data_IF_972327691918
#
_entry.id   IF_972327691918
#
_cell.length_a   1.000
_cell.length_b   1.000
_cell.length_c   1.000
_cell.angle_alpha   90.00
_cell.angle_beta   90.00
_cell.angle_gamma   90.00
#
_symmetry.space_group_name_H-M   'P 1'
#
loop_
_entity.id
_entity.type
_entity.pdbx_description
1 polymer ?
#
# COMPACT_ATOMS: atom_id res chain seq x y z
N UNK A 1 -1.05 -30.56 -1.73
CA UNK A 1 0.22 -29.71 -2.00
C UNK A 1 -0.41 -29.40 -3.18
N UNK A 2 -1.17 -27.71 -3.28
CA UNK A 2 -1.69 -26.81 -4.25
C UNK A 2 -0.19 -26.51 -5.35
N UNK A 3 -0.77 -27.07 -6.70
CA UNK A 3 0.54 -26.73 -7.32
C UNK A 3 0.94 -24.93 -7.44
N UNK A 4 1.63 -24.63 -7.44
CA UNK A 4 1.89 -22.98 -7.02
C UNK A 4 2.42 -22.91 -8.76
N UNK A 5 1.69 -22.10 -9.39
CA UNK A 5 2.56 -22.18 -10.97
C UNK A 5 2.92 -20.63 -10.94
N UNK A 6 3.34 -20.75 -12.20
CA UNK A 6 4.18 -18.70 -12.28
C UNK A 6 3.76 -18.98 -13.95
N UNK A 7 3.51 -17.74 -14.08
CA UNK A 7 3.40 -17.36 -15.63
C UNK A 7 4.05 -16.12 -16.09
N UNK A 8 4.66 -15.99 -17.35
CA UNK A 8 5.70 -15.08 -17.99
C UNK A 8 4.35 -13.86 -18.45
N UNK A 9 4.80 -12.48 -18.19
CA UNK A 9 4.40 -11.22 -18.26
C UNK A 9 5.28 -10.35 -18.88
N UNK A 10 4.81 -9.53 -20.03
CA UNK A 10 5.65 -8.83 -21.10
C UNK A 10 4.90 -7.49 -21.22
N UNK A 11 5.52 -6.62 -19.96
CA UNK A 11 4.86 -5.11 -20.22
C UNK A 11 6.06 -3.85 -20.97
N UNK A 12 5.67 -3.31 -21.77
CA UNK A 12 6.69 -2.43 -22.48
C UNK A 12 7.37 -1.62 -21.85
N UNK A 13 8.62 -1.31 -21.64
CA UNK A 13 9.97 -0.79 -20.61
C UNK A 13 10.49 -1.41 -19.36
N UNK A 14 10.23 -3.05 -19.56
CA UNK A 14 10.54 -3.80 -18.53
C UNK A 14 11.38 -4.89 -19.30
N UNK A 15 12.31 -5.52 -18.47
CA UNK A 15 12.96 -6.39 -18.83
C UNK A 15 11.32 -7.75 -18.74
N UNK A 16 11.57 -8.74 -19.58
CA UNK A 16 10.42 -10.07 -19.36
C UNK A 16 10.17 -10.34 -18.02
N UNK A 17 9.29 -10.78 -17.28
CA UNK A 17 9.81 -11.52 -15.91
C UNK A 17 8.72 -12.96 -16.13
N UNK A 18 9.72 -13.73 -16.56
CA UNK A 18 9.22 -14.97 -16.71
C UNK A 18 8.75 -16.03 -15.11
N UNK A 19 8.89 -15.47 -13.80
CA UNK A 19 8.45 -16.59 -12.80
C UNK A 19 7.34 -15.12 -12.32
N UNK A 20 6.48 -14.56 -12.67
CA UNK A 20 5.28 -14.04 -12.22
C UNK A 20 4.44 -15.18 -11.74
N UNK A 21 3.67 -14.90 -10.34
CA UNK A 21 2.83 -15.80 -9.49
C UNK A 21 1.85 -15.95 -10.19
N UNK A 22 1.25 -17.00 -10.64
CA UNK A 22 -0.29 -17.21 -11.18
C UNK A 22 -1.19 -16.36 -11.38
N UNK A 23 -1.79 -16.13 -9.54
CA UNK A 23 -2.54 -15.70 -8.85
C UNK A 23 -2.29 -13.73 -9.17
N UNK A 24 -1.39 -13.94 -9.32
CA UNK A 24 -1.00 -12.02 -9.43
C UNK A 24 -1.35 -11.54 -10.68
N UNK A 25 -2.20 -10.77 -10.77
CA UNK A 25 -2.93 -10.08 -12.20
C UNK A 25 -2.45 -8.66 -11.61
N UNK A 26 -1.95 -8.45 -12.98
CA UNK A 26 -1.19 -6.64 -13.43
C UNK A 26 -1.82 -6.33 -14.95
N UNK A 27 -2.07 -4.92 -14.78
CA UNK A 27 -2.90 -4.34 -15.85
C UNK A 27 -2.04 -3.06 -15.86
N UNK A 28 -2.00 -2.59 -16.95
CA UNK A 28 -1.67 -1.66 -17.41
C UNK A 28 -2.86 -0.21 -17.68
N UNK A 29 -3.24 0.79 -17.32
CA UNK A 29 -4.10 1.64 -17.47
C UNK A 29 -4.16 1.77 -19.01
N UNK A 30 -5.44 1.73 -19.43
CA UNK A 30 -5.31 1.61 -21.08
C UNK A 30 -5.14 2.85 -21.64
N UNK A 31 -5.54 4.02 -21.28
CA UNK A 31 -5.24 5.59 -21.79
C UNK A 31 -4.08 5.99 -21.13
N UNK A 32 -2.98 5.51 -21.32
CA UNK A 32 -1.55 6.16 -20.43
C UNK A 32 -1.17 7.11 -21.02
N UNK A 33 -0.93 8.39 -20.64
CA UNK A 33 -0.31 9.69 -21.25
C UNK A 33 1.23 9.43 -21.34
N UNK A 34 1.53 8.59 -20.80
CA UNK A 34 2.79 8.01 -20.33
C UNK A 34 3.95 7.73 -21.41
N UNK A 35 5.48 7.93 -21.95
CA UNK A 35 5.97 7.66 -22.81
C UNK A 35 6.12 6.06 -22.42
N UNK A 36 5.96 5.10 -23.16
CA UNK A 36 6.08 4.03 -23.40
C UNK A 36 7.29 3.07 -22.66
N UNK A 37 8.20 3.55 -21.99
CA UNK A 37 9.19 2.98 -21.37
C UNK A 37 9.27 3.48 -20.12
N UNK A 38 7.60 4.10 -18.91
CA UNK A 38 7.62 4.83 -17.96
C UNK A 38 5.97 3.95 -17.24
N UNK A 39 5.36 3.59 -18.77
CA UNK A 39 4.05 2.93 -18.58
C UNK A 39 3.68 2.13 -17.22
N UNK A 40 5.03 1.11 -17.09
CA UNK A 40 5.18 0.09 -15.97
C UNK A 40 4.81 0.86 -14.75
N UNK A 41 5.43 2.09 -14.21
CA UNK A 41 5.30 3.04 -13.36
C UNK A 41 3.79 2.83 -12.86
N UNK A 42 2.58 2.92 -13.33
CA UNK A 42 1.33 2.67 -13.18
C UNK A 42 0.85 1.31 -13.38
N UNK A 43 1.51 0.04 -13.52
CA UNK A 43 0.98 -1.21 -13.39
C UNK A 43 0.37 -1.10 -11.77
N UNK A 44 -1.04 -1.63 -12.53
CA UNK A 44 -2.49 -2.03 -11.41
C UNK A 44 -2.76 -3.63 -10.85
N UNK A 45 -3.23 -3.88 -9.87
CA UNK A 45 -3.34 -4.70 -10.03
C UNK A 45 -5.34 -4.35 -9.66
N UNK A 46 -5.86 -5.13 -10.78
CA UNK A 46 -7.45 -4.85 -10.86
C UNK A 46 -8.40 -5.15 -9.88
N UNK A 47 -9.59 -4.47 -9.41
CA UNK A 47 -10.26 -4.30 -8.85
C UNK A 47 -11.21 -6.32 -8.32
N UNK A 48 -11.07 -6.66 -7.76
CA UNK A 48 -12.11 -7.68 -7.49
C UNK A 48 -12.84 -8.01 -5.87
N UNK A 49 -14.07 -8.40 -6.11
CA UNK A 49 -14.87 -8.42 -5.01
C UNK A 49 -14.18 -9.07 -3.62
N UNK A 50 -13.41 -10.18 -3.88
CA UNK A 50 -12.70 -10.85 -3.13
C UNK A 50 -12.15 -9.57 -1.78
N UNK A 51 -11.47 -8.45 -2.80
CA UNK A 51 -11.01 -7.34 -1.84
C UNK A 51 -11.71 -6.73 -0.75
N UNK A 52 -12.69 -6.53 -1.19
CA UNK A 52 -14.13 -6.10 -0.63
C UNK A 52 -14.40 -7.01 0.97
N UNK A 53 -14.22 -8.31 0.60
CA UNK A 53 -14.26 -9.16 1.75
C UNK A 53 -13.32 -8.93 2.77
N UNK A 54 -12.07 -8.20 2.84
CA UNK A 54 -11.10 -8.06 3.60
C UNK A 54 -11.22 -6.51 4.58
N UNK A 55 -12.12 -5.91 3.72
CA UNK A 55 -13.02 -4.47 4.54
C UNK A 55 -13.96 -5.01 5.77
N UNK A 56 -13.07 -4.82 7.03
CA UNK A 56 -14.40 -4.53 8.09
C UNK A 56 -15.77 -4.45 7.41
N UNK A 57 -17.11 -5.11 7.93
CA UNK A 57 -18.25 -5.00 7.60
C UNK A 57 -19.16 -3.88 7.72
N UNK A 58 -18.23 -3.50 8.74
CA UNK A 58 -19.14 -2.23 9.85
C UNK A 58 -18.73 -0.92 8.42
N UNK A 59 -17.88 -1.23 7.93
CA UNK A 59 -16.82 0.03 6.93
C UNK A 59 -17.65 -0.27 5.01
N UNK A 60 -17.74 -1.49 4.86
CA UNK A 60 -17.82 -1.79 3.59
C UNK A 60 -18.76 -0.59 3.13
N UNK A 61 -19.90 -0.46 3.63
CA UNK A 61 -21.00 1.01 2.44
C UNK A 61 -19.96 2.22 2.33
N UNK A 62 -19.02 2.50 3.42
CA UNK A 62 -18.13 3.66 3.42
C UNK A 62 -17.16 3.32 2.33
N UNK A 63 -16.55 2.28 2.30
CA UNK A 63 -15.76 2.04 1.51
C UNK A 63 -16.07 2.22 -0.13
N UNK A 64 -17.33 1.47 -0.34
CA UNK A 64 -17.77 1.50 -1.43
C UNK A 64 -18.14 2.89 -1.77
N UNK A 65 -18.68 3.76 -0.89
CA UNK A 65 -19.18 5.33 -1.27
C UNK A 65 -17.54 5.89 -1.93
N UNK A 66 -16.51 6.04 -1.23
CA UNK A 66 -15.21 6.73 -1.81
C UNK A 66 -14.42 5.80 -2.73
N UNK A 67 -14.84 4.76 -3.22
CA UNK A 67 -13.87 3.49 -3.95
C UNK A 67 -13.82 4.26 -5.18
N UNK A 68 -14.41 5.51 -5.98
CA UNK A 68 -14.47 6.31 -7.31
C UNK A 68 -12.72 6.70 -6.77
N UNK A 69 -12.36 8.05 -5.33
CA UNK A 69 -11.35 7.96 -5.51
C UNK A 69 -10.02 7.43 -5.04
N UNK A 70 -10.26 5.80 -5.15
CA UNK A 70 -8.98 4.89 -4.87
C UNK A 70 -9.10 3.74 -6.04
N UNK A 71 -9.52 4.07 -7.49
CA UNK A 71 -9.66 3.36 -8.27
C UNK A 71 -8.16 4.03 -9.28
N UNK A 72 -7.16 4.96 -8.67
CA UNK A 72 -5.82 5.71 -9.21
C UNK A 72 -4.90 4.25 -8.59
N UNK A 73 -4.62 4.23 -9.44
CA UNK A 73 -3.08 2.99 -9.76
C UNK A 73 -3.75 1.39 -9.25
N UNK A 74 -3.83 1.18 -7.51
CA UNK A 74 -4.19 -0.12 -7.07
C UNK A 74 -4.23 0.62 -5.78
N UNK A 75 -4.62 1.47 -5.35
CA UNK A 75 -5.51 2.11 -3.93
C UNK A 75 -6.28 1.50 -3.52
N UNK A 76 -7.22 0.94 -3.93
CA UNK A 76 -8.39 0.58 -3.52
C UNK A 76 -8.10 -1.05 -3.71
N UNK A 77 -7.19 -1.53 -4.11
CA UNK A 77 -6.36 -3.17 -3.50
C UNK A 77 -5.60 -3.17 -2.39
N UNK A 78 -4.90 -2.32 -2.19
CA UNK A 78 -3.50 -1.57 -1.31
C UNK A 78 -4.77 -1.73 -0.08
N UNK A 79 -5.45 -0.54 0.12
CA UNK A 79 -6.06 -0.22 1.31
C UNK A 79 -7.11 -1.39 1.96
N UNK A 80 -7.83 -2.18 0.71
CA UNK A 80 -8.35 -3.31 1.39
C UNK A 80 -7.76 -4.32 2.07
N UNK A 81 -6.28 -4.54 1.08
CA UNK A 81 -5.62 -6.08 1.51
C UNK A 81 -5.01 -5.06 3.22
N UNK A 82 -4.41 -3.97 3.20
CA UNK A 82 -3.83 -3.54 4.81
C UNK A 82 -4.81 -3.75 5.61
N UNK A 83 -6.58 -3.10 5.05
CA UNK A 83 -7.46 -3.34 6.40
C UNK A 83 -7.28 -4.94 6.73
N UNK A 84 -6.96 -6.01 5.99
CA UNK A 84 -7.01 -6.92 7.20
C UNK A 84 -6.49 -7.54 8.07
N UNK A 85 -4.98 -6.62 8.01
CA UNK A 85 -4.01 -6.48 9.20
C UNK A 85 -4.72 -6.13 10.06
N UNK A 86 -5.81 -5.05 10.15
CA UNK A 86 -6.10 -3.91 10.95
C UNK A 86 -6.35 -4.76 12.46
N UNK A 87 -7.41 -5.52 12.70
CA UNK A 87 -7.39 -6.07 14.03
C UNK A 87 -6.08 -7.10 14.62
N UNK A 88 -5.66 -7.72 13.60
CA UNK A 88 -4.72 -8.23 14.43
C UNK A 88 -3.31 -6.91 14.65
N UNK A 89 -3.16 -6.44 14.04
CA UNK A 89 -2.40 -5.18 14.64
C UNK A 89 -2.72 -4.36 15.86
N UNK A 90 -3.87 -3.83 15.97
CA UNK A 90 -4.62 -3.64 16.61
C UNK A 90 -4.50 -4.40 18.09
N UNK A 91 -4.83 -5.62 18.02
CA UNK A 91 -4.72 -6.62 19.52
C UNK A 91 -3.54 -6.63 19.67
N UNK A 92 -2.16 -6.58 18.82
CA UNK A 92 -1.10 -7.04 19.36
C UNK A 92 -0.21 -5.79 20.12
N UNK A 93 -1.09 -4.72 19.65
CA UNK A 93 -0.78 -3.25 20.54
C UNK A 93 -0.98 -3.33 21.92
N UNK A 94 -2.48 -3.95 21.87
CA UNK A 94 -2.82 -4.21 23.29
C UNK A 94 -3.09 -2.83 24.04
N UNK A 95 -3.00 -1.67 23.30
CA UNK A 95 -3.40 -0.72 23.82
C UNK A 95 -4.95 0.72 23.40
N UNK A 96 -5.60 1.31 23.72
CA UNK A 96 -6.81 1.38 23.75
C UNK A 96 -6.50 2.40 22.71
N UNK A 97 -7.33 2.55 21.82
CA UNK A 97 -7.34 3.25 20.40
C UNK A 97 -8.55 3.42 19.52
N UNK A 98 -8.83 4.81 18.97
CA UNK A 98 -10.32 4.57 18.48
C UNK A 98 -10.12 3.64 17.02
N UNK A 99 -10.72 2.51 16.99
CA UNK A 99 -10.60 1.81 15.70
C UNK A 99 -11.29 2.44 14.98
N UNK A 100 -12.35 3.16 14.38
CA UNK A 100 -13.26 3.95 13.72
C UNK A 100 -12.23 5.03 13.02
N UNK A 101 -11.46 5.75 13.85
CA UNK A 101 -10.34 6.57 13.28
C UNK A 101 -9.32 6.44 12.50
N UNK A 102 -8.55 4.94 12.64
CA UNK A 102 -7.98 4.32 12.22
C UNK A 102 -8.30 3.48 11.19
N UNK A 103 -9.51 2.81 10.39
CA UNK A 103 -10.28 2.61 9.23
C UNK A 103 -10.27 3.28 8.73
N UNK A 104 -10.99 4.56 9.24
CA UNK A 104 -11.32 5.85 7.94
C UNK A 104 -10.24 6.24 7.87
N UNK A 105 -9.50 6.81 8.67
CA UNK A 105 -7.99 7.00 7.72
C UNK A 105 -7.48 6.08 6.88
N UNK A 106 -7.03 4.94 7.12
CA UNK A 106 -6.80 4.30 6.32
C UNK A 106 -7.45 4.28 5.12
N UNK A 107 -8.51 4.24 4.64
CA UNK A 107 -9.50 4.48 3.64
C UNK A 107 -9.27 5.36 3.16
N UNK A 108 -8.64 6.79 3.49
CA UNK A 108 -8.89 8.18 2.73
C UNK A 108 -7.47 8.30 2.79
N UNK A 109 -6.40 7.63 3.33
CA UNK A 109 -5.12 8.40 3.00
C UNK A 109 -4.46 8.74 2.01
N UNK A 110 -4.83 7.81 0.45
CA UNK A 110 -4.16 7.37 -0.39
C UNK A 110 -5.30 8.17 -1.21
N UNK A 111 -6.34 8.70 -1.11
CA UNK A 111 -7.40 9.13 -2.25
C UNK A 111 -6.97 10.07 -2.15
N UNK A 112 -6.11 11.20 -2.12
CA UNK A 112 -5.69 12.39 -3.06
C UNK A 112 -4.65 11.74 -4.20
N UNK A 113 -4.29 10.78 -4.88
CA UNK A 113 -4.08 9.87 -6.18
C UNK A 113 -4.95 10.24 -6.82
N UNK A 114 -6.08 10.61 -6.86
CA UNK A 114 -7.32 11.12 -7.36
C UNK A 114 -7.23 12.78 -8.18
N UNK A 115 -6.08 13.28 -7.01
CA UNK A 115 -6.28 14.68 -8.07
C UNK A 115 -4.43 15.47 -8.39
N UNK A 116 -3.57 13.97 -8.85
CA UNK A 116 -2.18 13.68 -9.29
C UNK A 116 -2.53 13.78 -10.61
N UNK A 117 -1.46 14.03 -11.96
CA UNK A 117 -1.34 13.44 -12.74
C UNK A 117 -1.05 12.22 -12.71
N UNK A 118 -0.88 11.61 -14.38
CA UNK A 118 -0.36 10.28 -14.38
C UNK A 118 1.78 10.30 -14.08
N UNK A 119 2.00 11.45 -14.68
CA UNK A 119 3.47 12.09 -14.29
C UNK A 119 3.90 12.23 -12.82
N UNK A 120 2.91 12.60 -12.33
CA UNK A 120 3.39 13.19 -10.98
C UNK A 120 3.30 11.38 -9.97
N UNK A 121 2.24 9.89 -10.27
CA UNK A 121 2.09 9.29 -9.73
C UNK A 121 3.33 8.56 -10.31
N UNK A 122 3.98 9.08 -11.53
CA UNK A 122 5.03 7.70 -12.06
C UNK A 122 6.31 8.00 -11.23
N UNK A 123 6.40 9.42 -11.24
CA UNK A 123 7.15 10.23 -10.26
C UNK A 123 7.56 10.13 -9.01
N UNK A 124 6.27 9.19 -8.34
CA UNK A 124 6.73 8.72 -6.86
C UNK A 124 6.75 7.23 -6.63
N UNK A 125 6.72 6.71 -7.65
CA UNK A 125 6.85 5.27 -7.62
C UNK A 125 7.83 4.82 -8.11
N UNK A 126 9.20 5.36 -8.91
CA UNK A 126 10.42 5.40 -9.58
C UNK A 126 11.49 5.33 -8.89
N UNK A 127 11.02 4.97 -7.68
CA UNK A 127 12.22 4.89 -6.20
C UNK A 127 12.17 3.12 -6.22
N UNK A 128 13.61 2.64 -5.96
CA UNK A 128 14.37 1.33 -5.76
C UNK A 128 14.37 0.46 -4.72
N UNK A 129 13.41 1.16 -2.94
CA UNK A 129 13.64 1.04 -2.07
C UNK A 129 12.41 1.40 -1.33
N UNK A 130 12.01 1.79 0.03
CA UNK A 130 11.00 2.10 0.75
C UNK A 130 10.99 3.68 0.83
N UNK A 131 12.32 4.05 1.35
CA UNK A 131 12.86 5.72 1.17
C UNK A 131 12.53 6.58 0.40
N UNK A 132 11.38 7.83 0.49
CA UNK A 132 11.48 8.19 0.09
C UNK A 132 12.74 9.27 -0.20
N UNK A 133 12.64 9.69 -1.71
CA UNK A 133 14.14 10.18 -2.05
C UNK A 133 13.64 11.38 -3.30
N UNK A 134 14.41 12.24 -3.89
CA UNK A 134 14.61 13.24 -5.08
C UNK A 134 12.81 13.74 -5.57
N UNK A 135 12.90 12.85 -6.67
CA UNK A 135 11.84 13.38 -7.64
C UNK A 135 10.41 13.06 -7.06
N UNK A 136 10.39 11.96 -5.87
CA UNK A 136 9.22 11.35 -5.58
C UNK A 136 8.52 12.02 -4.39
N UNK A 137 9.27 12.74 -3.57
CA UNK A 137 9.16 13.56 -2.49
C UNK A 137 7.79 14.80 -3.10
N UNK A 138 7.94 15.76 -3.66
CA UNK A 138 7.04 15.83 -4.40
C UNK A 138 5.81 15.89 -4.38
N UNK A 139 5.37 14.70 -5.33
CA UNK A 139 3.99 14.31 -5.56
C UNK A 139 3.73 13.37 -4.41
N UNK A 140 4.45 12.60 -3.49
CA UNK A 140 4.42 12.46 -2.08
C UNK A 140 3.41 13.58 -0.93
N UNK A 141 4.21 14.48 -1.31
CA UNK A 141 3.70 15.62 -0.12
C UNK A 141 2.10 16.05 -0.79
N UNK A 142 2.28 16.34 -1.80
CA UNK A 142 1.07 16.81 -2.62
C UNK A 142 -0.60 15.68 -2.10
N UNK A 143 -0.30 14.37 -2.87
CA UNK A 143 -1.13 13.40 -2.09
C UNK A 143 -2.17 13.43 -1.00
N UNK A 144 -1.04 13.29 -0.77
CA UNK A 144 -1.51 13.59 1.44
C UNK A 144 -1.94 14.85 1.47
N UNK A 145 -1.60 15.83 1.43
CA UNK A 145 -2.70 17.39 1.10
C UNK A 145 -3.50 17.13 0.17
N UNK A 146 -4.20 16.83 -0.62
CA UNK A 146 -5.10 16.56 -1.22
C UNK A 146 -6.07 15.46 -0.56
N UNK A 147 -5.34 14.24 0.26
CA UNK A 147 -6.07 13.13 0.70
C UNK A 147 -6.56 13.64 1.94
N UNK A 148 -5.86 14.86 2.46
CA UNK A 148 -6.73 15.38 3.81
C UNK A 148 -8.21 16.57 3.15
N UNK A 149 -8.01 17.01 2.49
CA UNK A 149 -8.75 17.77 1.74
C UNK A 149 -10.33 17.07 1.40
N UNK A 150 -9.70 16.29 0.66
CA UNK A 150 -10.82 14.73 0.46
C UNK A 150 -11.57 14.08 1.61
N UNK A 151 -11.19 13.99 2.63
CA UNK A 151 -11.20 13.42 4.02
C UNK A 151 -12.15 14.44 4.26
N UNK A 152 -11.92 15.75 4.09
CA UNK A 152 -12.85 16.38 5.08
C UNK A 152 -13.83 16.84 4.51
N UNK A 153 -13.79 16.44 2.93
CA UNK A 153 -15.21 16.82 2.44
C UNK A 153 -15.66 15.78 2.53
N UNK A 154 -15.64 14.17 2.38
CA UNK A 154 -16.05 13.16 2.51
C UNK A 154 -17.06 12.87 4.22
N UNK A 155 -16.28 13.09 4.90
CA UNK A 155 -16.26 12.80 6.00
C UNK A 155 -17.36 14.00 6.86
N UNK A 156 -17.66 15.20 6.04
CA UNK A 156 -18.50 16.09 6.44
C UNK A 156 -19.69 15.97 5.97
N UNK A 157 -20.03 15.31 4.90
CA UNK A 157 -21.03 14.94 3.43
C UNK A 157 -21.31 13.36 4.12
N UNK A 158 -20.39 12.44 4.20
CA UNK A 158 -21.33 11.42 4.97
C UNK A 158 -21.79 11.37 6.08
N UNK A 159 -23.23 10.58 5.93
CA UNK A 159 -24.21 10.38 7.36
C UNK A 159 -23.43 8.98 8.00
N UNK A 160 -22.90 9.61 9.14
CA UNK A 160 -22.72 8.36 10.02
C UNK A 160 -23.51 8.23 11.37
N UNK A 161 -23.37 7.04 11.44
CA UNK A 161 -24.48 6.72 13.00
C UNK A 161 -23.57 5.70 13.92
N UNK A 162 -22.99 6.63 15.11
CA UNK A 162 -23.03 8.05 15.14
C UNK A 162 -22.55 8.92 14.73
N UNK A 163 -22.89 10.18 14.80
CA UNK A 163 -22.19 11.20 13.49
C UNK A 163 -21.15 11.08 14.18
N UNK A 164 -19.67 11.96 13.28
CA UNK A 164 -18.45 12.11 13.82
C UNK A 164 -18.03 13.34 14.73
N UNK A 165 -17.51 12.98 15.64
CA UNK A 165 -17.22 14.29 16.53
C UNK A 165 -16.16 14.96 15.58
N UNK A 166 -15.89 16.11 15.90
CA UNK A 166 -14.40 17.29 15.59
C UNK A 166 -12.99 16.51 15.53
N UNK A 167 -13.19 16.11 17.11
CA UNK A 167 -11.61 15.63 17.08
C UNK A 167 -11.52 14.33 16.28
N UNK A 168 -12.64 13.22 16.22
CA UNK A 168 -12.44 11.84 15.32
C UNK A 168 -11.62 12.76 13.66
N UNK A 169 -12.73 13.66 13.30
CA UNK A 169 -12.06 14.40 11.60
C UNK A 169 -10.85 15.07 11.52
N UNK A 170 -10.48 15.58 12.50
CA UNK A 170 -9.33 15.89 12.72
C UNK A 170 -7.92 14.93 13.07
N UNK A 171 -8.60 13.87 13.85
CA UNK A 171 -7.35 13.29 14.11
C UNK A 171 -7.12 12.27 12.90
N UNK A 172 -8.30 11.88 12.07
CA UNK A 172 -7.90 11.29 10.65
C UNK A 172 -6.78 12.19 10.01
N UNK A 173 -7.55 13.21 9.74
CA UNK A 173 -6.72 14.11 9.15
C UNK A 173 -5.20 14.39 9.18
N UNK A 174 -4.76 14.53 10.80
CA UNK A 174 -3.87 14.37 11.14
C UNK A 174 -3.19 13.01 10.14
N UNK A 175 -3.95 11.91 10.85
CA UNK A 175 -3.59 10.73 10.60
C UNK A 175 -3.34 10.56 9.14
N UNK A 176 -3.49 10.87 8.51
CA UNK A 176 -3.45 10.63 6.88
C UNK A 176 -2.41 12.03 6.06
N UNK A 177 -1.97 13.19 7.03
CA UNK A 177 -1.15 14.04 7.17
C UNK A 177 0.24 13.51 6.94
N UNK A 178 0.53 12.07 8.43
CA UNK A 178 1.80 11.74 8.33
C UNK A 178 1.90 10.34 8.20
N UNK A 179 1.30 9.84 7.50
CA UNK A 179 1.61 8.42 6.95
C UNK A 179 2.11 7.65 6.33
N UNK A 180 2.96 8.59 4.83
CA UNK A 180 4.32 8.64 4.68
C UNK A 180 5.61 9.03 5.44
N UNK A 181 4.99 9.47 6.50
CA UNK A 181 6.66 10.04 7.22
C UNK A 181 7.07 9.51 8.72
N UNK A 182 7.32 8.28 8.66
CA UNK A 182 7.73 8.03 9.73
C UNK A 182 8.66 8.08 10.74
N UNK A 183 9.55 8.73 10.42
CA UNK A 183 10.65 9.22 11.06
C UNK A 183 10.10 10.53 11.72
N UNK A 184 9.19 11.22 11.21
CA UNK A 184 8.53 12.64 11.93
C UNK A 184 7.41 12.15 12.84
N UNK A 185 7.23 10.79 12.80
CA UNK A 185 6.07 10.34 13.77
C UNK A 185 6.96 9.73 15.07
N UNK A 186 8.25 9.18 14.65
CA UNK A 186 9.05 8.57 15.57
C UNK A 186 10.00 9.34 16.21
N UNK A 187 10.52 10.58 15.76
CA UNK A 187 11.03 11.35 15.80
C UNK A 187 10.53 12.77 16.76
N UNK A 188 8.82 12.77 16.69
CA UNK A 188 8.19 14.38 17.55
C UNK A 188 8.78 14.22 18.33
N UNK A 189 8.68 15.45 18.94
CA UNK A 189 8.96 15.82 20.30
C UNK A 189 8.30 15.61 21.44
N UNK A 190 6.71 14.85 21.29
CA UNK A 190 5.89 14.56 21.79
C UNK A 190 5.42 13.11 21.11
N UNK A 191 4.66 12.48 21.75
CA UNK A 191 4.44 11.17 20.94
C UNK A 191 3.17 11.82 19.92
N UNK A 192 3.21 11.12 18.91
CA UNK A 192 1.59 11.30 18.10
C UNK A 192 0.92 10.25 18.74
N UNK A 193 -0.53 10.69 18.35
CA UNK A 193 -1.53 9.78 18.85
C UNK A 193 -1.46 8.46 18.27
N UNK A 194 -1.84 7.48 18.88
CA UNK A 194 -1.65 5.53 18.76
C UNK A 194 -2.09 5.97 17.34
N UNK A 195 -3.60 6.05 16.81
CA UNK A 195 -4.05 6.14 15.56
C UNK A 195 -2.76 6.56 14.58
N UNK A 196 -2.22 7.57 14.53
CA UNK A 196 -1.51 7.60 13.96
C UNK A 196 -0.04 7.24 13.49
N UNK A 197 -0.05 6.43 14.35
CA UNK A 197 1.24 5.40 14.57
C UNK A 197 0.58 3.65 13.99
N UNK A 198 -0.69 3.75 14.03
CA UNK A 198 -0.76 2.98 13.65
C UNK A 198 -1.52 2.65 12.18
N UNK A 199 -1.84 3.62 11.45
CA UNK A 199 -2.01 4.30 10.34
C UNK A 199 -0.89 4.05 9.52
N UNK A 200 -0.19 4.57 10.00
CA UNK A 200 1.07 4.63 9.17
C UNK A 200 1.63 2.77 9.40
N UNK A 201 2.05 1.91 10.00
CA UNK A 201 2.33 0.35 9.87
C UNK A 201 1.36 -0.18 8.86
N UNK A 202 -0.03 0.23 9.43
CA UNK A 202 -0.86 -0.46 8.17
C UNK A 202 -0.84 0.01 6.58
N UNK A 203 -0.31 1.02 6.34
CA UNK A 203 -0.20 1.34 4.91
C UNK A 203 1.44 0.65 4.73
N UNK A 204 2.30 0.87 5.97
CA UNK A 204 3.37 0.74 5.21
C UNK A 204 3.39 -1.34 5.14
N UNK A 205 2.86 -1.77 5.81
CA UNK A 205 2.56 -3.83 5.16
C UNK A 205 2.25 -3.93 4.10
N UNK A 206 1.68 -2.81 3.56
CA UNK A 206 1.84 -2.78 2.01
C UNK A 206 2.82 -3.20 0.93
N UNK A 207 3.51 -2.72 1.36
CA UNK A 207 5.23 -3.27 0.83
C UNK A 207 5.61 -4.63 1.00
N UNK A 208 5.51 -5.52 1.96
CA UNK A 208 5.46 -6.55 2.48
C UNK A 208 3.92 -7.48 2.37
N UNK A 209 3.37 -7.16 1.23
CA UNK A 209 2.25 -8.15 0.69
C UNK A 209 3.01 -8.70 -0.27
N UNK A 210 1.74 -10.20 -0.84
CA UNK A 210 2.18 -11.29 -1.71
C UNK A 210 2.20 -10.23 -2.89
N UNK A 211 0.74 -9.69 -3.11
CA UNK A 211 0.15 -8.66 -3.90
C UNK A 211 1.24 -7.07 -4.22
N UNK A 212 1.58 -6.78 -3.41
CA UNK A 212 2.55 -5.30 -3.77
C UNK A 212 3.96 -6.12 -4.02
N UNK A 213 4.51 -6.92 -3.33
CA UNK A 213 5.73 -7.93 -3.19
C UNK A 213 6.63 -7.88 -4.79
N UNK A 214 5.26 -8.46 -5.35
CA UNK A 214 5.15 -9.49 -7.05
C UNK A 214 5.17 -7.98 -7.89
N UNK A 215 4.03 -7.20 -7.77
CA UNK A 215 4.06 -5.92 -8.45
C UNK A 215 5.18 -5.40 -8.85
N UNK A 216 5.91 -4.72 -7.67
CA UNK A 216 6.80 -3.67 -7.33
C UNK A 216 7.93 -4.29 -8.10
N UNK A 217 8.39 -5.57 -8.07
CA UNK A 217 9.40 -5.99 -8.49
C UNK A 217 9.50 -5.79 -10.43
N UNK A 218 7.96 -5.99 -10.97
CA UNK A 218 7.77 -5.77 -12.20
C UNK A 218 7.83 -4.28 -12.08
N UNK A 219 6.93 -3.45 -11.71
CA UNK A 219 7.04 -1.81 -12.08
C UNK A 219 8.08 -1.86 -11.08
N UNK A 220 9.17 -1.77 -10.64
CA UNK A 220 10.49 -1.40 -10.07
C UNK A 220 11.78 -2.16 -11.80
N UNK A 221 11.37 -3.03 -12.14
CA UNK A 221 12.55 -3.78 -13.31
C UNK A 221 13.12 -4.53 -12.42
N UNK A 222 13.04 -4.97 -10.61
CA UNK A 222 13.89 -5.33 -10.18
C UNK A 222 13.91 -7.25 -9.72
N UNK A 223 14.66 -7.34 -9.65
CA UNK A 223 14.74 -8.76 -9.48
C UNK A 223 14.28 -9.80 -8.24
N UNK A 224 13.10 -10.68 -7.41
CA UNK A 224 12.59 -10.63 -6.32
C UNK A 224 13.42 -10.52 -5.18
N UNK A 225 14.48 -11.22 -5.74
CA UNK A 225 15.82 -11.71 -4.50
C UNK A 225 16.40 -10.32 -4.21
N UNK A 226 16.53 -9.42 -5.10
CA UNK A 226 17.03 -7.88 -5.06
C UNK A 226 15.72 -7.09 -4.15
N UNK A 227 14.71 -7.13 -4.82
CA UNK A 227 13.88 -6.38 -4.01
C UNK A 227 13.57 -7.05 -2.19
N UNK A 228 13.42 -8.27 -2.07
CA UNK A 228 13.90 -8.58 -1.14
C UNK A 228 14.94 -6.98 -0.18
N UNK A 229 16.49 -8.07 -0.06
CA UNK A 229 17.37 -7.29 0.08
C UNK A 229 16.58 -5.60 0.26
N UNK A 230 15.89 -4.84 -0.34
CA UNK A 230 15.90 -3.58 -0.19
C UNK A 230 14.42 -3.21 0.76
N UNK A 231 13.81 -4.33 0.98
CA UNK A 231 12.94 -4.69 2.13
C UNK A 231 13.30 -4.47 3.20
N UNK A 232 14.25 -5.89 3.34
CA UNK A 232 15.00 -5.78 4.72
C UNK A 232 15.85 -4.52 5.09
N UNK A 233 16.88 -4.22 3.97
CA UNK A 233 17.15 -2.67 4.97
C UNK A 233 16.37 -1.44 5.24
N UNK A 234 15.07 -1.19 4.40
CA UNK A 234 14.50 -0.02 5.20
C UNK A 234 13.74 -0.49 6.39
N UNK A 235 13.26 -2.05 6.29
CA UNK A 235 12.46 -2.38 7.27
C UNK A 235 12.56 -1.74 8.76
N UNK A 236 13.66 -1.62 9.23
CA UNK A 236 14.01 -1.14 10.65
C UNK A 236 13.39 0.62 10.88
N UNK A 237 13.59 1.18 9.58
CA UNK A 237 13.31 2.45 9.69
C UNK A 237 11.77 2.82 9.30
N UNK A 238 11.11 2.03 8.46
CA UNK A 238 9.94 1.88 7.82
C UNK A 238 8.64 2.36 8.78
N UNK A 239 8.98 1.12 10.00
CA UNK A 239 7.54 1.12 11.10
C UNK A 239 7.92 1.90 11.91
N UNK A 240 6.82 2.24 12.56
CA UNK A 240 6.57 3.14 14.20
C UNK A 240 6.73 2.27 15.34
N UNK A 241 5.65 1.22 15.06
CA UNK A 241 5.58 0.49 15.97
C UNK A 241 6.45 -0.79 16.21
N UNK A 242 6.69 -1.24 17.36
CA UNK A 242 7.53 -2.84 16.91
C UNK A 242 6.59 -4.06 16.46
N UNK A 243 5.05 -3.82 16.81
CA UNK A 243 4.32 -4.59 16.49
C UNK A 243 4.20 -4.76 15.19
N UNK A 244 3.77 -3.72 14.38
CA UNK A 244 3.84 -3.41 12.93
C UNK A 244 5.56 -3.61 12.55
N UNK A 245 6.48 -3.22 12.64
CA UNK A 245 7.92 -4.01 12.54
C UNK A 245 7.75 -5.47 12.60
N UNK A 246 7.19 -6.55 14.00
CA UNK A 246 7.46 -7.84 14.03
C UNK A 246 6.64 -8.36 12.55
N UNK A 247 4.98 -8.00 12.37
CA UNK A 247 4.39 -8.24 11.44
C UNK A 247 4.74 -8.24 9.88
N UNK A 248 5.58 -6.91 10.15
CA UNK A 248 6.28 -6.77 8.72
C UNK A 248 7.15 -7.88 8.26
N UNK A 249 7.88 -7.99 9.38
CA UNK A 249 9.24 -9.40 9.61
C UNK A 249 8.75 -10.70 8.73
N UNK A 250 7.68 -10.91 9.25
CA UNK A 250 6.65 -12.18 9.23
C UNK A 250 6.39 -12.19 7.36
N UNK A 251 5.89 -10.77 7.25
CA UNK A 251 5.58 -10.94 5.68
C UNK A 251 6.86 -10.93 4.50
N UNK A 252 7.84 -10.65 5.40
CA UNK A 252 9.10 -10.75 4.29
C UNK A 252 9.62 -12.36 4.22
N UNK A 253 9.59 -12.48 5.06
CA UNK A 253 10.14 -14.10 5.36
C UNK A 253 9.19 -15.03 4.77
N UNK A 254 7.70 -14.69 4.70
CA UNK A 254 7.11 -15.56 3.51
C UNK A 254 7.45 -15.09 2.31
N UNK A 255 7.77 -13.95 1.95
CA UNK A 255 8.12 -13.45 0.61
C UNK A 255 9.19 -13.70 0.05
N UNK A 256 10.13 -14.53 1.05
CA UNK A 256 11.49 -15.25 0.44
C UNK A 256 11.35 -16.64 0.57
N UNK A 257 10.46 -16.90 1.17
CA UNK A 257 9.96 -18.76 0.82
C UNK A 257 9.39 -18.62 -0.16
N UNK A 258 8.52 -17.45 -0.90
CA UNK A 258 7.82 -17.72 -2.29
C UNK A 258 8.61 -17.82 -2.69
N UNK A 259 9.68 -16.43 -2.81
CA UNK A 259 10.94 -16.34 -4.00
C UNK A 259 11.87 -17.52 -4.35
N UNK A 260 12.12 -18.53 -3.33
CA UNK A 260 12.68 -19.80 -3.08
C UNK A 260 12.22 -21.01 -3.57
N UNK A 261 10.57 -20.96 -3.29
CA UNK A 261 10.12 -22.15 -4.31
C UNK A 261 9.93 -21.77 -5.52
N UNK A 262 9.74 -20.70 -6.18
CA UNK A 262 10.26 -20.41 -7.24
C UNK A 262 11.02 -20.86 -8.21
N UNK A 263 12.20 -20.13 -7.80
CA UNK A 263 13.04 -19.79 -8.01
C UNK A 263 14.31 -21.67 -8.68
N UNK A 264 13.75 -22.35 -7.82
CA UNK A 264 13.87 -24.08 -7.73
C UNK A 264 13.16 -24.68 -9.02
N UNK A 265 11.92 -24.35 -9.32
CA UNK A 265 11.29 -24.78 -10.19
C UNK A 265 11.57 -24.03 -12.08
N UNK A 266 12.18 -23.23 -12.56
CA UNK A 266 13.11 -22.88 -13.30
C UNK A 266 13.98 -23.42 -13.78
N UNK A 267 15.04 -24.32 -12.74
CA UNK A 267 16.07 -24.98 -12.89
C UNK A 267 15.71 -26.41 -13.55
N UNK A 268 14.25 -26.53 -14.02
CA UNK A 268 14.01 -28.00 -14.36
C UNK A 268 13.96 -27.80 -15.89
N UNK A 269 14.62 -27.21 -16.43
CA UNK A 269 15.14 -27.72 -17.97
C UNK A 269 16.80 -28.46 -17.82
N UNK A 270 16.24 -29.61 -17.55
CA UNK A 270 17.27 -30.70 -18.07
C UNK A 270 16.87 -30.90 -19.37
N UNK A 271 18.12 -30.79 -19.99
CA UNK A 271 18.38 -31.50 -21.39
C UNK A 271 17.75 -33.08 -21.83
#
# INVERSE_FOLDING_TARGET
>A
MTTRSTKEVYFPGVLPVTDLPADIDLALPKNSKLPLNQQHFLLYIPWKEKYLALVPDEFQNFFKHIISFLRVRTTDVHTAISSGYMEELISKIGKPLNKRVVALALFLHDSGWSKLTQIEIAQSLGIKGLKLNGVALKPKAKHAIESEKIAREVLSSYQFEPPMSQNEVDLICKAILYHDKPEAVVGADKPLPLEVQVLVDLDHLWSFTHENFWQDTVRKGIAPSEYLKNLAVDLDSYFVTSEGKQMAGKLLTQRADEVKTWSKKGNLKQF
#
